data_IF_462917767848
#
_entry.id   IF_462917767848
#
_cell.length_a   1.000
_cell.length_b   1.000
_cell.length_c   1.000
_cell.angle_alpha   90.00
_cell.angle_beta   90.00
_cell.angle_gamma   90.00
#
_symmetry.space_group_name_H-M   'P 1'
#
loop_
_entity.id
_entity.type
_entity.pdbx_description
1 polymer ?
#
# COMPACT_ATOMS: atom_id res chain seq x y z
N UNK A 1 6.04 -8.54 22.60
CA UNK A 1 5.57 -8.17 21.18
C UNK A 1 5.34 -9.10 20.08
N UNK A 2 3.92 -9.26 19.64
CA UNK A 2 3.31 -10.40 18.66
C UNK A 2 4.41 -10.45 17.28
N UNK A 3 4.67 -11.38 16.59
CA UNK A 3 5.73 -11.30 15.97
C UNK A 3 4.74 -10.48 14.47
N UNK A 4 3.54 -10.85 14.44
CA UNK A 4 2.97 -10.04 13.32
C UNK A 4 3.03 -8.35 13.41
N UNK A 5 2.88 -8.12 14.94
CA UNK A 5 3.08 -6.28 14.76
C UNK A 5 4.33 -5.61 14.27
N UNK A 6 5.88 -6.74 14.26
CA UNK A 6 6.99 -6.30 13.98
C UNK A 6 6.63 -6.15 12.21
N UNK A 7 5.89 -7.23 11.42
CA UNK A 7 5.83 -6.91 9.76
C UNK A 7 4.99 -5.65 9.98
N UNK A 8 3.66 -5.65 10.24
CA UNK A 8 2.91 -3.93 10.07
C UNK A 8 3.80 -2.87 10.14
N UNK A 9 5.26 -3.12 11.33
CA UNK A 9 5.61 -1.51 11.89
C UNK A 9 6.89 -1.64 10.38
N UNK A 10 7.53 -3.11 10.05
CA UNK A 10 8.29 -3.14 8.76
C UNK A 10 7.20 -2.23 7.43
N UNK A 11 5.95 -2.45 7.30
CA UNK A 11 5.24 -2.42 6.16
C UNK A 11 4.93 -0.92 6.29
N UNK A 12 4.84 -0.43 7.21
CA UNK A 12 4.47 1.22 7.42
C UNK A 12 5.80 1.80 7.34
N UNK A 13 6.64 1.71 8.01
CA UNK A 13 8.40 1.89 7.68
C UNK A 13 8.38 1.42 6.19
N UNK A 14 8.39 0.46 4.83
CA UNK A 14 8.66 0.76 3.94
C UNK A 14 7.30 1.29 3.24
N UNK A 15 6.65 1.74 3.44
CA UNK A 15 5.38 2.57 2.51
C UNK A 15 5.71 3.92 3.22
N UNK A 16 5.93 3.91 4.31
CA UNK A 16 6.31 5.79 4.90
C UNK A 16 7.60 6.15 4.02
N UNK A 17 8.22 5.59 3.73
CA UNK A 17 9.78 5.96 3.30
C UNK A 17 9.24 6.08 1.40
N UNK A 18 8.40 4.72 1.07
CA UNK A 18 8.16 4.90 -0.33
C UNK A 18 7.87 6.18 -1.26
N UNK A 19 7.16 6.94 -1.20
CA UNK A 19 6.87 8.46 -1.89
C UNK A 19 7.83 9.33 -1.65
N UNK A 20 8.72 9.12 -0.57
CA UNK A 20 9.73 10.67 -0.79
C UNK A 20 10.91 9.70 -1.46
N UNK A 21 10.84 8.85 -1.31
CA UNK A 21 12.46 8.28 -2.05
C UNK A 21 12.13 8.26 -3.64
N UNK A 22 10.78 7.39 -3.81
CA UNK A 22 10.30 7.52 -5.76
C UNK A 22 10.50 8.99 -6.23
N UNK A 23 9.52 10.40 -5.02
CA UNK A 23 9.58 11.24 -5.91
C UNK A 23 11.60 12.01 -5.47
N UNK A 24 12.48 11.39 -4.85
CA UNK A 24 13.60 12.08 -5.12
C UNK A 24 14.13 10.69 -6.62
N UNK A 25 13.84 9.67 -6.94
CA UNK A 25 14.48 9.02 -7.70
C UNK A 25 13.76 9.62 -9.01
N UNK A 26 12.47 9.93 -9.32
CA UNK A 26 11.85 10.90 -10.17
C UNK A 26 12.73 11.99 -10.58
N UNK A 27 13.08 12.52 -9.90
CA UNK A 27 13.63 13.56 -9.82
C UNK A 27 14.98 13.46 -9.77
N UNK A 28 15.98 12.72 -9.65
CA UNK A 28 17.03 11.87 -10.36
C UNK A 28 17.22 11.80 -11.61
N UNK A 29 16.47 10.70 -12.28
CA UNK A 29 15.73 10.40 -13.32
C UNK A 29 15.23 11.72 -14.17
N UNK A 30 15.30 12.64 -13.83
CA UNK A 30 15.31 14.36 -14.88
C UNK A 30 13.76 14.22 -15.04
N UNK A 31 12.99 13.83 -14.20
CA UNK A 31 11.37 14.02 -14.22
C UNK A 31 10.56 12.47 -14.68
N UNK A 32 11.79 11.14 -14.47
CA UNK A 32 11.46 10.22 -15.35
C UNK A 32 10.33 9.29 -14.57
N UNK A 33 9.11 9.55 -14.27
CA UNK A 33 8.02 9.24 -13.79
C UNK A 33 7.78 7.41 -14.14
N UNK A 34 7.66 7.20 -15.59
CA UNK A 34 8.15 5.28 -16.03
C UNK A 34 9.10 4.51 -15.80
N UNK A 35 10.20 5.60 -15.96
CA UNK A 35 11.34 5.10 -15.66
C UNK A 35 11.51 4.58 -14.69
N UNK A 36 11.37 5.53 -13.29
CA UNK A 36 11.36 4.97 -11.85
C UNK A 36 9.93 3.88 -11.81
N UNK A 37 9.27 3.92 -12.67
CA UNK A 37 8.40 2.88 -12.37
C UNK A 37 8.90 1.64 -12.68
N UNK A 38 9.39 1.37 -13.42
CA UNK A 38 10.30 0.68 -14.19
C UNK A 38 11.01 -0.10 -12.77
N UNK A 39 11.94 0.51 -12.82
CA UNK A 39 13.00 0.18 -11.43
C UNK A 39 11.96 0.03 -10.03
N UNK A 40 10.48 0.36 -9.83
CA UNK A 40 9.55 -0.32 -8.90
C UNK A 40 9.45 -2.08 -9.21
N UNK A 41 9.28 -1.95 -10.50
CA UNK A 41 8.74 -3.53 -11.26
C UNK A 41 9.49 -4.34 -11.05
N UNK A 42 11.18 -3.90 -11.79
CA UNK A 42 12.30 -4.60 -11.19
C UNK A 42 12.44 -5.24 -9.33
N UNK A 43 11.78 -4.36 -8.55
CA UNK A 43 12.10 -4.43 -7.03
C UNK A 43 10.93 -5.40 -7.13
N UNK A 44 9.88 -5.14 -7.32
CA UNK A 44 8.53 -5.74 -6.87
C UNK A 44 8.77 -7.45 -7.59
N UNK A 45 9.27 -7.98 -8.49
CA UNK A 45 9.41 -9.08 -9.36
C UNK A 45 10.43 -9.74 -8.02
N UNK A 46 11.88 -9.15 -7.72
CA UNK A 46 12.90 -9.24 -6.57
C UNK A 46 11.59 -9.87 -5.49
N UNK A 47 11.01 -8.89 -5.10
CA UNK A 47 10.39 -8.99 -3.39
C UNK A 47 8.98 -9.95 -3.53
N UNK A 48 8.37 -10.26 -4.44
CA UNK A 48 7.19 -10.55 -4.81
C UNK A 48 6.91 -12.20 -5.51
N UNK A 49 8.38 -12.38 -6.22
CA UNK A 49 8.43 -13.53 -6.45
C UNK A 49 9.59 -14.20 -6.08
N UNK A 50 10.86 -13.90 -6.31
CA UNK A 50 12.01 -14.29 -5.90
C UNK A 50 12.46 -15.19 -4.74
N UNK A 51 11.48 -13.90 -3.59
CA UNK A 51 11.94 -14.02 -2.10
C UNK A 51 10.70 -15.12 -1.56
N UNK A 52 9.74 -14.73 -2.38
CA UNK A 52 8.29 -16.26 -1.87
C UNK A 52 9.01 -17.83 -2.15
N UNK A 53 9.67 -17.65 -4.05
CA UNK A 53 9.86 -19.03 -4.03
C UNK A 53 11.36 -19.17 -3.26
N UNK A 54 12.30 -18.70 -2.88
CA UNK A 54 13.04 -18.89 -1.48
C UNK A 54 12.55 -19.43 -0.60
N UNK A 55 11.66 -18.50 -0.29
CA UNK A 55 11.15 -19.07 0.98
C UNK A 55 10.55 -20.66 1.09
N UNK A 56 9.66 -20.85 0.23
CA UNK A 56 9.11 -21.59 -0.21
C UNK A 56 9.62 -23.50 -0.80
N UNK A 57 10.65 -23.03 -1.90
CA UNK A 57 11.47 -23.78 -2.29
C UNK A 57 12.75 -24.28 -1.53
N UNK A 58 13.62 -23.36 -0.70
CA UNK A 58 14.22 -23.06 -0.25
C UNK A 58 14.30 -23.55 1.04
N UNK A 59 12.95 -22.76 1.91
CA UNK A 59 12.82 -23.01 3.20
C UNK A 59 11.93 -23.83 4.03
N UNK A 60 11.47 -24.22 3.02
CA UNK A 60 10.11 -24.97 2.91
C UNK A 60 8.59 -24.77 3.94
N UNK A 61 8.62 -23.21 3.90
CA UNK A 61 7.96 -22.74 4.86
C UNK A 61 6.59 -22.49 5.18
N UNK A 62 6.35 -23.23 4.14
CA UNK A 62 4.79 -23.32 3.98
C UNK A 62 4.56 -24.47 2.81
N UNK A 63 3.19 -25.78 3.23
CA UNK A 63 2.99 -26.41 1.33
C UNK A 63 2.70 -25.89 0.54
N UNK A 64 2.82 -26.52 -0.29
CA UNK A 64 2.49 -25.97 -1.83
C UNK A 64 1.29 -26.56 -2.54
N UNK A 65 0.03 -25.73 -1.96
CA UNK A 65 -1.26 -25.97 -1.91
C UNK A 65 -2.23 -25.03 -2.67
N UNK A 66 -2.34 -25.00 -4.06
CA UNK A 66 -2.73 -24.26 -5.04
C UNK A 66 -4.33 -24.46 -5.53
N UNK A 67 -5.36 -23.27 -5.50
CA UNK A 67 -6.32 -23.63 -5.85
C UNK A 67 -7.15 -22.33 -6.81
N UNK A 68 -8.00 -22.60 -7.69
CA UNK A 68 -8.56 -21.23 -8.23
C UNK A 68 -8.33 -20.00 -7.68
N UNK A 69 -9.39 -20.35 -6.98
CA UNK A 69 -10.13 -19.19 -6.36
C UNK A 69 -9.26 -18.25 -5.19
N UNK A 70 -7.95 -18.58 -4.64
CA UNK A 70 -7.34 -18.01 -4.20
C UNK A 70 -6.05 -17.62 -5.41
N UNK A 71 -5.48 -18.28 -6.17
CA UNK A 71 -4.65 -17.62 -7.31
C UNK A 71 -5.21 -16.33 -7.70
N UNK A 72 -6.65 -16.15 -7.92
CA UNK A 72 -7.57 -15.32 -8.47
C UNK A 72 -7.62 -14.53 -7.90
N UNK A 73 -7.70 -14.01 -6.26
CA UNK A 73 -7.92 -13.27 -5.72
C UNK A 73 -6.52 -12.84 -4.90
N UNK A 74 -5.58 -13.42 -4.69
CA UNK A 74 -3.99 -13.11 -4.98
C UNK A 74 -3.57 -12.71 -5.91
N UNK A 75 -3.87 -12.75 -7.60
CA UNK A 75 -3.25 -11.87 -8.55
C UNK A 75 -4.18 -10.49 -8.52
N UNK A 76 -5.58 -10.32 -8.65
CA UNK A 76 -6.39 -9.42 -8.35
C UNK A 76 -5.46 -8.60 -7.42
N UNK A 77 -5.23 -9.19 -5.83
CA UNK A 77 -4.82 -7.92 -5.04
C UNK A 77 -3.30 -7.72 -5.54
N UNK A 78 -2.62 -8.30 -6.23
CA UNK A 78 -1.25 -7.78 -6.65
C UNK A 78 -1.24 -6.72 -8.02
N UNK A 79 -1.93 -6.77 -8.56
CA UNK A 79 -2.67 -6.06 -9.57
C UNK A 79 -3.22 -4.29 -9.07
N UNK A 80 -4.32 -4.54 -8.20
CA UNK A 80 -4.46 -3.00 -7.04
C UNK A 80 -3.00 -2.67 -6.62
N UNK A 81 -2.47 -3.41 -5.72
CA UNK A 81 -1.30 -3.22 -5.43
C UNK A 81 -0.12 -2.29 -6.32
N UNK A 82 -0.15 -2.97 -7.37
CA UNK A 82 0.61 -2.19 -8.36
C UNK A 82 0.13 -1.19 -9.11
N UNK A 83 -0.89 -1.10 -9.66
CA UNK A 83 -1.87 0.79 -9.89
C UNK A 83 -1.90 1.02 -9.01
N UNK A 84 -1.52 0.54 -7.65
CA UNK A 84 -1.81 1.76 -6.56
C UNK A 84 -0.71 2.59 -6.89
N UNK A 85 0.92 1.66 -7.14
CA UNK A 85 1.95 2.38 -6.78
C UNK A 85 2.07 2.98 -8.28
N UNK A 86 1.36 2.74 -9.53
CA UNK A 86 1.32 3.38 -10.45
C UNK A 86 1.13 4.92 -10.28
N UNK A 87 -0.24 4.79 -9.45
CA UNK A 87 -1.19 6.20 -9.84
C UNK A 87 -0.17 6.88 -8.78
N UNK A 88 0.49 6.74 -7.58
CA UNK A 88 1.31 7.64 -6.65
C UNK A 88 2.84 8.00 -7.62
N UNK A 89 2.93 7.05 -8.55
CA UNK A 89 3.72 7.86 -9.23
C UNK A 89 3.33 9.06 -10.70
N UNK A 90 2.18 8.40 -11.01
CA UNK A 90 2.02 9.59 -11.56
C UNK A 90 0.92 10.72 -11.30
N UNK A 91 1.02 11.29 -9.76
CA UNK A 91 0.26 11.61 -9.45
C UNK A 91 1.65 12.59 -8.93
N UNK A 92 2.57 12.23 -8.40
CA UNK A 92 4.21 12.87 -8.43
C UNK A 92 3.99 13.55 -9.71
N UNK A 93 4.09 12.99 -10.58
CA UNK A 93 4.70 13.75 -12.21
C UNK A 93 3.93 14.60 -12.48
N UNK A 94 2.65 14.20 -12.39
CA UNK A 94 1.38 15.59 -12.55
C UNK A 94 1.68 16.95 -11.52
N UNK A 95 2.57 17.08 -10.77
CA UNK A 95 3.27 17.98 -9.53
C UNK A 95 2.93 17.64 -8.17
N UNK A 96 2.22 16.64 -7.51
CA UNK A 96 2.19 16.49 -6.01
C UNK A 96 3.59 16.11 -5.69
N UNK A 97 3.31 16.56 -4.90
CA UNK A 97 4.65 16.58 -3.73
C UNK A 97 4.35 15.37 -2.62
N UNK A 98 5.53 14.40 -2.28
CA UNK A 98 5.40 13.76 -1.15
C UNK A 98 4.57 14.38 0.26
N UNK A 99 4.33 15.40 0.99
CA UNK A 99 3.72 16.38 1.53
C UNK A 99 2.28 15.99 1.22
N UNK A 100 1.99 16.23 0.42
CA UNK A 100 -0.07 15.70 -0.03
C UNK A 100 0.28 14.43 -0.40
N UNK A 101 0.43 14.13 -1.39
CA UNK A 101 0.53 12.67 -2.19
C UNK A 101 0.56 11.57 -0.90
N UNK A 102 1.40 11.50 -0.41
CA UNK A 102 1.13 10.22 0.90
C UNK A 102 0.30 10.34 2.05
N UNK A 103 0.24 11.18 2.52
CA UNK A 103 -1.03 10.85 3.66
C UNK A 103 -2.44 11.37 2.88
N UNK A 104 -3.09 12.11 1.68
CA UNK A 104 -3.81 11.89 1.09
C UNK A 104 -4.10 9.90 1.02
N UNK A 105 -3.47 9.21 0.58
CA UNK A 105 -3.39 8.13 -0.14
C UNK A 105 -3.69 7.44 1.26
N UNK A 106 -2.26 7.25 2.12
CA UNK A 106 -2.22 6.72 3.16
C UNK A 106 -3.29 6.47 4.20
N UNK A 107 -3.90 7.74 4.56
CA UNK A 107 -4.99 8.24 5.12
C UNK A 107 -6.55 7.53 4.97
N UNK A 108 -6.54 7.62 2.90
CA UNK A 108 -7.39 7.34 2.26
C UNK A 108 -8.02 5.69 2.62
N UNK A 109 -6.38 5.29 2.25
CA UNK A 109 -6.36 3.76 1.92
C UNK A 109 -7.30 2.60 3.25
N UNK A 110 -7.06 3.45 4.55
CA UNK A 110 -8.20 2.53 5.54
C UNK A 110 -9.32 2.48 5.16
N UNK A 111 -9.75 3.77 5.22
CA UNK A 111 -11.36 3.92 5.00
C UNK A 111 -11.73 3.39 3.71
N UNK A 112 -11.51 3.29 2.54
CA UNK A 112 -11.60 2.18 1.48
C UNK A 112 -11.36 0.76 2.20
N UNK A 113 -10.87 0.48 2.22
CA UNK A 113 -10.44 -0.62 2.96
C UNK A 113 -11.47 -1.14 3.65
N UNK A 114 -11.79 -0.32 5.25
CA UNK A 114 -12.86 -0.61 5.55
C UNK A 114 -14.36 -0.66 4.96
N UNK A 115 -14.73 0.10 3.64
CA UNK A 115 -15.95 0.04 3.01
C UNK A 115 -15.98 -1.08 2.09
N UNK A 116 -14.98 -1.50 1.92
CA UNK A 116 -14.71 -2.88 0.90
C UNK A 116 -15.14 -3.91 1.67
N UNK A 117 -14.43 -3.83 2.54
CA UNK A 117 -14.45 -4.89 4.05
C UNK A 117 -16.10 -5.28 4.08
N UNK A 118 -16.80 -4.31 4.57
CA UNK A 118 -18.15 -4.05 4.71
C UNK A 118 -18.99 -4.80 3.62
N UNK A 119 -18.60 -4.04 2.56
CA UNK A 119 -19.16 -4.42 1.28
C UNK A 119 -19.49 -6.17 0.99
N UNK A 120 -18.19 -6.63 0.89
CA UNK A 120 -17.47 -8.07 0.95
C UNK A 120 -18.61 -8.75 1.98
N UNK A 121 -18.36 -8.34 3.26
CA UNK A 121 -18.26 -9.11 4.38
C UNK A 121 -19.73 -8.17 5.42
N UNK A 122 -20.62 -8.25 4.86
CA UNK A 122 -21.82 -7.41 5.10
C UNK A 122 -22.49 -7.46 6.85
N UNK A 123 -21.58 -6.44 7.28
CA UNK A 123 -21.77 -6.49 8.45
C UNK A 123 -23.04 -7.20 9.31
N UNK A 124 -23.06 -8.11 10.33
CA UNK A 124 -24.13 -9.07 11.26
C UNK A 124 -25.08 -7.85 12.33
N UNK A 125 -24.18 -6.91 12.31
CA UNK A 125 -24.81 -5.84 13.03
C UNK A 125 -24.45 -4.36 12.68
N UNK A 126 -25.34 -3.32 12.89
CA UNK A 126 -24.78 -1.59 12.28
C UNK A 126 -23.37 -1.56 12.70
N UNK A 127 -22.77 -1.29 11.98
CA UNK A 127 -21.23 -0.76 13.02
C UNK A 127 -21.38 0.30 13.84
N UNK A 128 -20.82 -0.05 15.10
CA UNK A 128 -21.23 0.84 16.09
C UNK A 128 -20.63 2.32 16.01
N UNK A 129 -21.63 3.54 16.52
CA UNK A 129 -20.90 4.91 16.08
C UNK A 129 -19.44 5.04 16.39
N UNK A 130 -18.35 4.56 17.10
CA UNK A 130 -17.06 4.74 17.37
C UNK A 130 -16.19 4.69 15.90
N UNK A 131 -16.71 3.57 15.54
CA UNK A 131 -16.07 3.42 14.20
C UNK A 131 -16.62 4.18 12.95
N UNK A 132 -17.53 5.02 13.00
CA UNK A 132 -17.89 6.25 12.20
C UNK A 132 -16.74 7.86 12.46
N UNK A 133 -16.77 7.56 14.21
CA UNK A 133 -16.15 8.54 14.63
C UNK A 133 -14.52 8.45 14.00
N UNK A 134 -14.23 7.28 14.64
CA UNK A 134 -13.01 6.89 14.30
C UNK A 134 -12.42 7.34 12.62
N UNK A 135 -13.45 6.88 11.61
CA UNK A 135 -13.17 7.52 9.83
C UNK A 135 -12.87 8.90 9.77
N UNK A 136 -13.76 9.31 10.81
CA UNK A 136 -13.80 11.03 10.27
C UNK A 136 -12.56 11.91 11.10
N UNK A 137 -11.91 11.13 12.03
CA UNK A 137 -10.74 11.64 12.84
C UNK A 137 -9.96 11.39 11.85
N UNK A 138 -9.54 10.33 11.34
CA UNK A 138 -8.59 9.90 10.52
C UNK A 138 -8.77 11.00 9.16
N UNK A 139 -9.98 11.03 8.28
CA UNK A 139 -9.74 12.15 7.52
C UNK A 139 -9.20 13.45 8.05
N UNK A 140 -9.45 14.26 9.33
CA UNK A 140 -9.31 14.89 9.93
C UNK A 140 -8.30 15.17 10.40
N UNK A 141 -7.00 13.90 10.43
CA UNK A 141 -6.01 14.16 11.15
C UNK A 141 -5.08 14.02 9.78
N UNK A 142 -5.69 13.52 8.68
CA UNK A 142 -4.99 14.18 7.23
C UNK A 142 -4.87 15.86 6.78
N UNK A 143 -6.47 16.25 7.18
CA UNK A 143 -6.29 17.75 6.99
C UNK A 143 -5.34 18.16 7.89
N UNK A 144 -5.12 17.85 9.33
CA UNK A 144 -4.26 18.64 10.25
C UNK A 144 -3.06 18.53 9.27
N UNK A 145 -2.55 17.53 9.20
CA UNK A 145 -0.72 17.13 8.94
C UNK A 145 -0.86 17.60 7.46
N UNK A 146 -2.01 18.27 6.63
CA UNK A 146 -1.52 18.77 4.99
C UNK A 146 -1.82 20.69 5.52
N UNK A 147 -2.49 20.81 6.77
CA UNK A 147 -2.99 22.19 6.71
C UNK A 147 -1.42 22.74 7.64
N UNK A 148 -0.34 22.09 8.39
CA UNK A 148 0.88 22.16 9.45
C UNK A 148 1.75 21.66 8.71
N UNK A 149 1.87 20.70 7.47
CA UNK A 149 3.23 20.35 7.06
C UNK A 149 4.15 21.77 7.28
N UNK A 150 5.58 21.35 7.13
CA UNK A 150 6.64 22.17 7.38
C UNK A 150 6.59 22.88 6.36
#
# INVERSE_FOLDING_TARGET
>A
MKLWLVFVLGAALSWGAYVPTLHQGQALLKGGALRAFLCVGVAYFVTAVLVPLGLLYGAGMEPMEWNRGGVTFATVAGVLGAAGALFVILALKSGGSPLYVAPLVFAGAPIVNALVSMAWHKPKQAPEIGFWVGMVLAAVGVGLVLRFKP
#
